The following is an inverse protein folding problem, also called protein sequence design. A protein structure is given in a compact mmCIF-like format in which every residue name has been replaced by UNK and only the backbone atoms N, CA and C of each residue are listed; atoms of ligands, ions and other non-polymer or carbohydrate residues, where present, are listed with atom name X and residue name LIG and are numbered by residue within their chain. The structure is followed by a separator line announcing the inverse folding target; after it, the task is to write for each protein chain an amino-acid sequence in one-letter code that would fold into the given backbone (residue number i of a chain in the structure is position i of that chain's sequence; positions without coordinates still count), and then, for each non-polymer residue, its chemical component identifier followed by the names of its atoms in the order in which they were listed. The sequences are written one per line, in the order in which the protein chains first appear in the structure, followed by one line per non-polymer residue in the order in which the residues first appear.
data_IF_523135155838
#
_entry.id   IF_523135155838
#
_cell.length_a   1.000
_cell.length_b   1.000
_cell.length_c   1.000
_cell.angle_alpha   90.00
_cell.angle_beta   90.00
_cell.angle_gamma   90.00
#
_symmetry.space_group_name_H-M   'P 1'
#
loop_
_entity.id
_entity.type
_entity.pdbx_description
1 polymer ?
#
# COMPACT_ATOMS: atom_id res chain seq x y z
N UNK A 1 -11.99 7.66 -24.03
CA UNK A 1 -11.70 7.23 -22.93
C UNK A 1 -10.41 7.44 -22.62
N UNK A 2 -9.65 8.37 -22.38
CA UNK A 2 -8.09 8.37 -22.04
C UNK A 2 -7.71 7.44 -21.32
N UNK A 3 -6.69 6.07 -21.49
CA UNK A 3 -6.43 5.24 -21.05
C UNK A 3 -4.78 5.43 -19.44
N UNK A 4 -5.43 5.00 -18.69
CA UNK A 4 -4.02 5.13 -17.87
C UNK A 4 -3.34 3.96 -17.87
N UNK A 5 -2.18 4.44 -17.65
CA UNK A 5 -1.12 3.57 -17.84
C UNK A 5 0.35 3.43 -16.97
N UNK A 6 1.10 2.71 -16.91
CA UNK A 6 3.16 2.82 -16.12
C UNK A 6 3.77 2.55 -17.34
N UNK A 7 5.15 3.22 -17.41
CA UNK A 7 6.06 2.43 -17.78
C UNK A 7 6.28 0.85 -17.19
N UNK A 8 6.46 0.21 -18.04
CA UNK A 8 6.58 -1.51 -18.02
C UNK A 8 8.12 -1.14 -17.18
N UNK A 9 9.12 -0.57 -17.20
CA UNK A 9 10.07 -1.10 -16.87
C UNK A 9 10.48 0.20 -15.16
N UNK A 10 9.04 1.06 -14.73
CA UNK A 10 9.30 2.08 -13.82
C UNK A 10 9.13 1.30 -12.32
N UNK A 11 10.18 1.43 -11.36
CA UNK A 11 10.00 0.61 -10.45
C UNK A 11 8.94 1.32 -9.44
N UNK A 12 8.69 2.45 -9.76
CA UNK A 12 8.05 3.61 -8.46
C UNK A 12 6.36 3.30 -9.67
N UNK A 13 6.38 2.64 -10.50
CA UNK A 13 4.66 2.21 -11.27
C UNK A 13 4.06 3.58 -11.49
N UNK A 14 4.71 5.06 -11.38
CA UNK A 14 4.29 6.18 -11.80
C UNK A 14 3.02 6.18 -13.07
N UNK A 15 2.00 6.64 -12.50
CA UNK A 15 0.79 6.67 -13.87
C UNK A 15 0.92 7.71 -14.47
N UNK A 16 0.38 7.32 -15.80
CA UNK A 16 0.64 8.51 -16.70
C UNK A 16 -0.91 8.24 -17.97
N UNK A 17 -1.46 9.15 -18.93
CA UNK A 17 -2.35 9.34 -19.47
C UNK A 17 -1.40 8.67 -20.94
N UNK A 18 -1.84 7.12 -21.66
CA UNK A 18 -1.27 7.03 -22.85
C UNK A 18 -1.08 7.94 -23.67
N UNK A 19 -1.89 8.95 -23.59
CA UNK A 19 -1.83 10.02 -25.01
C UNK A 19 -0.81 10.57 -24.67
N UNK A 20 0.06 11.07 -23.64
CA UNK A 20 1.11 11.90 -23.15
C UNK A 20 2.59 11.31 -23.18
N UNK A 21 2.20 9.60 -23.07
CA UNK A 21 3.50 8.64 -23.19
C UNK A 21 4.29 8.57 -24.61
N UNK A 22 5.24 8.84 -25.61
CA UNK A 22 5.63 9.04 -26.11
C UNK A 22 5.55 7.29 -27.04
N UNK A 23 5.35 7.05 -28.13
CA UNK A 23 4.55 5.36 -28.61
C UNK A 23 5.89 4.54 -28.73
N UNK A 24 7.01 5.27 -28.64
CA UNK A 24 8.09 4.36 -28.47
C UNK A 24 8.71 3.91 -26.85
N UNK A 25 7.85 3.87 -25.96
CA UNK A 25 8.04 3.50 -25.10
C UNK A 25 6.77 2.38 -24.25
N UNK A 26 7.57 1.03 -23.86
CA UNK A 26 6.45 0.26 -23.17
C UNK A 26 6.05 0.58 -21.83
N UNK A 27 4.52 0.29 -22.22
CA UNK A 27 3.30 0.93 -21.22
C UNK A 27 3.11 -0.84 -20.74
N UNK A 28 1.97 -0.92 -19.67
CA UNK A 28 1.17 -1.49 -19.32
C UNK A 28 -0.15 -0.77 -18.50
N UNK A 29 -1.12 -1.14 -18.56
CA UNK A 29 -2.29 -0.94 -18.29
C UNK A 29 -2.32 -1.88 -17.08
N UNK A 30 -2.76 -1.04 -15.84
CA UNK A 30 -3.32 -1.67 -14.34
C UNK A 30 -3.97 -2.42 -14.31
N UNK A 31 -4.33 -3.19 -14.08
CA UNK A 31 -5.76 -4.04 -13.41
C UNK A 31 -6.14 -3.21 -12.32
N UNK A 32 -7.12 -4.09 -11.71
CA UNK A 32 -8.17 -3.39 -10.61
C UNK A 32 -6.85 -3.52 -9.75
N UNK A 33 -6.12 -4.60 -9.15
CA UNK A 33 -5.50 -4.90 -7.94
C UNK A 33 -4.27 -3.88 -8.04
N UNK A 34 -3.37 -3.90 -9.37
CA UNK A 34 -2.49 -3.14 -9.34
C UNK A 34 -2.55 -1.55 -9.23
N UNK A 35 -4.06 -1.02 -9.83
CA UNK A 35 -4.03 0.04 -9.44
C UNK A 35 -4.45 0.65 -7.79
N UNK A 36 -5.20 -0.13 -6.98
CA UNK A 36 -5.30 0.10 -5.86
C UNK A 36 -4.05 0.03 -5.16
N UNK A 37 -3.15 -1.04 -5.35
CA UNK A 37 -1.21 -0.45 -4.85
C UNK A 37 -0.88 0.70 -5.27
N UNK A 38 -1.02 0.70 -6.05
CA UNK A 38 -0.27 2.49 -6.90
C UNK A 38 -0.58 3.21 -6.11
N UNK A 39 -2.20 3.25 -6.09
CA UNK A 39 -2.74 4.55 -5.42
C UNK A 39 -2.30 4.49 -3.69
N UNK A 40 -2.64 3.08 -2.94
CA UNK A 40 -2.27 3.12 -1.92
C UNK A 40 -1.15 3.57 -1.37
N UNK A 41 0.05 3.40 -2.33
CA UNK A 41 1.41 4.15 -2.22
C UNK A 41 1.33 5.31 -2.03
N UNK A 42 1.11 6.13 -3.16
CA UNK A 42 0.85 7.47 -3.36
C UNK A 42 -0.06 7.90 -1.85
N UNK A 43 -1.21 7.47 -1.27
CA UNK A 43 -2.02 8.32 -0.58
C UNK A 43 -1.12 8.21 1.04
N UNK A 44 -0.17 7.21 0.72
CA UNK A 44 0.53 6.56 2.00
C UNK A 44 1.85 8.18 1.88
N UNK A 45 2.41 8.28 1.03
CA UNK A 45 3.17 9.87 0.65
C UNK A 45 2.62 10.96 0.92
N UNK A 46 1.25 10.60 0.47
CA UNK A 46 0.59 12.31 0.75
C UNK A 46 0.30 12.54 2.51
N UNK A 47 0.60 11.49 2.91
CA UNK A 47 0.11 11.07 4.25
C UNK A 47 -0.95 11.51 4.66
N UNK A 48 -2.16 11.03 4.05
CA UNK A 48 -3.87 10.41 4.34
C UNK A 48 -3.93 9.73 5.37
N UNK A 49 -4.04 10.73 6.11
CA UNK A 49 -4.69 9.54 7.81
C UNK A 49 -5.86 8.34 7.93
N UNK A 50 -6.87 8.45 7.31
CA UNK A 50 -7.71 7.91 7.22
C UNK A 50 -8.08 7.54 5.81
N UNK A 51 -8.03 5.97 5.99
CA UNK A 51 -7.64 5.28 4.60
C UNK A 51 -8.69 4.36 4.51
N UNK A 52 -9.57 4.01 5.62
CA UNK A 52 -10.67 2.82 5.80
C UNK A 52 -11.33 2.73 5.31
N UNK A 53 -11.90 3.85 4.16
CA UNK A 53 -13.16 3.97 3.13
C UNK A 53 -12.10 3.30 1.64
N UNK A 54 -10.28 3.09 1.53
CA UNK A 54 -9.95 2.41 0.66
C UNK A 54 -9.90 1.23 0.70
N UNK A 55 -10.04 0.48 1.98
CA UNK A 55 -9.85 -0.35 2.24
C UNK A 55 -11.34 -1.64 2.23
N UNK A 56 -10.84 -2.99 2.04
CA UNK A 56 -12.09 -4.14 2.23
C UNK A 56 -13.14 -3.45 2.76
N UNK A 57 -14.95 -2.71 2.82
CA UNK A 57 -15.75 -2.91 4.28
C UNK A 57 -15.90 -3.73 4.97
N UNK A 58 -15.63 -5.31 4.22
CA UNK A 58 -16.08 -6.49 5.17
C UNK A 58 -14.67 -6.78 6.07
N UNK A 59 -12.95 -6.86 5.39
CA UNK A 59 -12.15 -7.78 5.96
C UNK A 59 -11.00 -6.63 6.32
N UNK A 60 -11.51 -5.27 5.96
CA UNK A 60 -10.41 -3.73 6.15
C UNK A 60 -9.12 -4.33 5.96
N UNK A 61 -8.86 -5.16 4.55
CA UNK A 61 -7.92 -5.44 3.93
C UNK A 61 -7.57 -4.81 2.26
N UNK A 62 -6.60 -4.49 1.64
CA UNK A 62 -6.92 -4.29 0.78
C UNK A 62 -7.04 -5.37 -0.55
N UNK A 63 -8.15 -4.96 -0.82
CA UNK A 63 -8.62 -5.75 -2.15
C UNK A 63 -8.01 -6.29 -3.24
N UNK A 64 -7.68 -8.08 -3.23
CA UNK A 64 -6.56 -8.34 -4.15
C UNK A 64 -7.77 -8.85 -5.75
N UNK A 65 -9.08 -8.82 -5.53
CA UNK A 65 -10.40 -9.44 -6.32
C UNK A 65 -10.87 -7.93 -5.97
N UNK A 66 -10.92 -6.54 -6.11
CA UNK A 66 -11.72 -5.65 -6.12
C UNK A 66 -13.03 -5.48 -6.72
N UNK A 67 -14.25 -5.46 -5.91
CA UNK A 67 -15.67 -5.88 -6.34
C UNK A 67 -15.91 -4.21 -5.71
N UNK A 68 -17.03 -3.84 -6.59
CA UNK A 68 -18.24 -2.53 -5.70
C UNK A 68 -19.27 -2.74 -6.47
N UNK A 69 -20.42 -2.22 -5.67
CA UNK A 69 -21.56 -2.44 -5.63
C UNK A 69 -22.33 -1.10 -7.12
N UNK A 70 -22.36 -1.23 -8.14
CA UNK A 70 -22.29 0.27 -8.47
C UNK A 70 -23.77 0.80 -8.19
N UNK A 71 -23.32 2.40 -8.13
CA UNK A 71 -24.41 3.34 -7.99
C UNK A 71 -24.50 4.20 -8.77
N UNK A 72 -25.15 4.87 -8.81
CA UNK A 72 -25.33 6.50 -9.23
C UNK A 72 -24.01 7.38 -9.13
N UNK A 73 -23.22 7.30 -7.74
CA UNK A 73 -22.36 7.93 -7.31
C UNK A 73 -20.79 7.60 -7.83
N UNK A 74 -21.09 6.10 -8.41
CA UNK A 74 -19.89 5.40 -8.47
C UNK A 74 -19.67 4.30 -7.44
N UNK A 75 -18.12 4.49 -7.74
CA UNK A 75 -17.70 2.88 -6.19
C UNK A 75 -17.83 4.40 -4.75
N UNK A 76 -18.74 3.55 -4.09
CA UNK A 76 -18.86 4.12 -2.83
C UNK A 76 -18.27 3.33 -1.34
N UNK A 77 -18.14 2.01 -1.84
CA UNK A 77 -17.17 1.30 -1.08
C UNK A 77 -16.89 -0.13 -1.83
N UNK A 78 -15.58 -0.59 -1.63
CA UNK A 78 -14.83 -1.36 -2.20
C UNK A 78 -15.24 -2.96 -0.87
N UNK A 79 -15.12 -4.09 -1.69
CA UNK A 79 -15.28 -5.30 -1.50
C UNK A 79 -14.31 -5.90 -2.05
N UNK A 80 -13.47 -6.98 -1.04
CA UNK A 80 -13.08 -8.39 -1.83
C UNK A 80 -13.63 -9.39 -2.37
N UNK A 81 -13.66 -10.36 -3.34
CA UNK A 81 -14.89 -11.02 -3.90
C UNK A 81 -14.90 -12.31 -3.21
N UNK A 82 -13.93 -12.57 -3.00
CA UNK A 82 -14.21 -14.00 -2.10
C UNK A 82 -14.90 -13.74 -0.83
N UNK A 83 -14.63 -12.50 -0.19
CA UNK A 83 -15.17 -12.21 1.18
C UNK A 83 -16.97 -11.87 1.04
N UNK A 84 -17.23 -10.90 -0.17
CA UNK A 84 -18.43 -10.83 -0.31
C UNK A 84 -19.81 -12.20 -0.93
N UNK A 85 -18.18 -13.06 -1.28
CA UNK A 85 -18.92 -15.25 -1.19
C UNK A 85 -19.61 -15.59 -0.34
N UNK A 86 -18.66 -15.15 0.77
CA UNK A 86 -18.54 -15.68 2.21
C UNK A 86 -19.66 -15.22 2.85
N UNK A 87 -19.76 -13.81 2.75
CA UNK A 87 -21.06 -12.46 3.50
C UNK A 87 -22.45 -13.57 2.87
N UNK A 88 -22.70 -13.87 1.74
CA UNK A 88 -23.75 -14.16 0.89
C UNK A 88 -24.30 -15.55 1.17
N UNK A 89 -23.23 -16.12 1.39
CA UNK A 89 -23.23 -18.03 1.77
C UNK A 89 -23.57 -17.94 3.18
N UNK A 90 -23.56 -17.10 4.26
CA UNK A 90 -23.23 -16.74 5.66
C UNK A 90 -25.05 -17.60 6.06
N UNK A 91 -26.43 -16.56 5.27
CA UNK A 91 -27.49 -16.79 5.35
C UNK A 91 -28.29 -16.88 3.77
N UNK A 92 -28.72 -17.80 3.93
CA UNK A 92 -29.19 -17.78 2.00
C UNK A 92 -30.34 -16.59 2.42
N UNK A 93 -31.07 -16.07 3.78
CA UNK A 93 -32.41 -15.17 3.83
C UNK A 93 -31.48 -14.08 3.39
N UNK A 94 -29.98 -13.38 3.69
CA UNK A 94 -29.68 -12.21 3.68
C UNK A 94 -28.82 -11.81 2.68
N UNK A 95 -29.91 -11.07 1.79
CA UNK A 95 -29.64 -10.71 -0.15
C UNK A 95 -29.46 -8.95 0.31
N UNK A 96 -29.15 -8.67 1.64
CA UNK A 96 -28.68 -7.31 1.39
C UNK A 96 -26.91 -7.20 1.45
N UNK A 97 -27.06 -6.09 0.76
CA UNK A 97 -25.57 -5.16 0.49
C UNK A 97 -24.56 -5.49 2.01
N UNK A 98 -23.51 -5.54 2.39
CA UNK A 98 -22.87 -5.26 3.72
C UNK A 98 -23.06 -4.12 4.55
N UNK A 99 -23.55 -3.01 3.82
CA UNK A 99 -23.41 -1.65 4.19
C UNK A 99 -24.58 -1.14 3.65
N UNK A 100 -25.34 -1.76 3.22
CA UNK A 100 -26.99 -1.66 3.37
C UNK A 100 -27.42 -0.83 1.96
N UNK A 101 -26.36 -0.60 1.31
CA UNK A 101 -26.90 0.23 0.07
C UNK A 101 -27.71 -0.69 -1.15
N UNK A 102 -28.24 -2.10 -0.72
CA UNK A 102 -29.13 -2.56 -1.89
C UNK A 102 -29.83 -3.29 -0.98
N UNK A 103 -30.83 -3.96 -1.21
CA UNK A 103 -32.01 -5.26 -0.63
C UNK A 103 -32.34 -5.93 -1.76
N UNK A 104 -32.26 -7.25 -1.52
CA UNK A 104 -32.12 -8.13 -2.54
C UNK A 104 -30.96 -8.40 -3.22
N UNK A 105 -30.15 -8.08 -3.16
CA UNK A 105 -28.55 -7.95 -4.02
C UNK A 105 -28.01 -9.35 -4.17
N UNK A 106 -27.45 -9.71 -4.98
CA UNK A 106 -26.67 -11.27 -5.51
C UNK A 106 -25.02 -10.52 -5.85
N UNK A 107 -24.41 -11.51 -5.92
CA UNK A 107 -22.75 -11.30 -6.03
C UNK A 107 -22.82 -10.70 -7.60
N UNK A 108 -23.45 -11.16 -8.88
CA UNK A 108 -23.79 -11.09 -10.21
C UNK A 108 -23.98 -9.44 -10.46
N UNK A 109 -24.24 -8.84 -9.41
CA UNK A 109 -24.87 -7.33 -9.37
C UNK A 109 -23.21 -6.36 -9.46
N UNK A 110 -22.28 -6.70 -8.70
CA UNK A 110 -20.73 -6.60 -8.23
C UNK A 110 -19.97 -6.63 -9.87
N UNK A 111 -19.44 -5.55 -9.43
CA UNK A 111 -18.28 -5.25 -10.41
C UNK A 111 -16.80 -5.08 -10.41
N UNK A 112 -16.48 -5.40 -11.37
CA UNK A 112 -14.80 -4.89 -10.94
C UNK A 112 -14.39 -3.72 -11.37
N UNK A 113 -14.00 -2.36 -10.71
CA UNK A 113 -13.70 -1.58 -10.82
C UNK A 113 -12.61 -1.19 -11.94
N UNK A 114 -13.13 -0.51 -13.17
CA UNK A 114 -11.90 -0.05 -13.93
C UNK A 114 -11.01 0.58 -13.66
N UNK A 115 -9.48 0.98 -14.30
CA UNK A 115 -8.52 2.15 -13.08
C UNK A 115 -9.12 3.89 -13.11
N UNK A 116 -10.09 4.19 -14.31
CA UNK A 116 -10.32 5.37 -14.14
C UNK A 116 -11.50 5.77 -12.99
N UNK A 117 -12.18 4.16 -12.71
CA UNK A 117 -13.49 4.51 -11.38
C UNK A 117 -12.33 4.75 -10.32
N UNK A 118 -11.89 3.90 -10.29
CA UNK A 118 -10.93 3.76 -8.93
C UNK A 118 -9.79 5.11 -8.84
N UNK A 119 -9.29 5.71 -9.60
CA UNK A 119 -9.03 7.09 -9.46
C UNK A 119 -10.31 8.10 -9.12
N UNK A 120 -11.15 7.97 -10.11
CA UNK A 120 -12.28 8.97 -9.47
C UNK A 120 -12.79 8.99 -7.96
N UNK A 121 -12.48 7.58 -7.59
CA UNK A 121 -13.01 7.52 -6.01
C UNK A 121 -12.12 8.22 -5.28
N UNK A 122 -10.91 8.01 -5.57
CA UNK A 122 -9.61 8.40 -4.91
C UNK A 122 -9.83 10.04 -4.66
N UNK A 123 -9.98 10.63 -5.72
CA UNK A 123 -10.02 12.02 -6.19
C UNK A 123 -10.98 12.50 -5.11
N UNK A 124 -12.49 11.72 -5.19
CA UNK A 124 -13.71 12.00 -4.95
C UNK A 124 -13.50 11.83 -3.28
N UNK A 125 -12.50 10.99 -2.79
CA UNK A 125 -13.05 10.83 -1.23
C UNK A 125 -11.68 11.72 -0.48
N UNK A 126 -10.32 11.79 -1.52
CA UNK A 126 -9.90 12.87 -0.97
C UNK A 126 -9.28 14.62 -1.20
N UNK A 127 -10.36 14.84 -2.40
CA UNK A 127 -10.40 16.33 -2.90
C UNK A 127 -9.21 16.75 -3.77
N UNK A 128 -8.57 15.80 -3.56
CA UNK A 128 -6.96 15.82 -4.33
C UNK A 128 -7.32 16.28 -5.81
N UNK A 129 -6.53 16.70 -6.44
CA UNK A 129 -6.38 17.33 -7.70
C UNK A 129 -6.03 16.15 -9.19
N UNK A 130 -6.41 15.45 -10.31
CA UNK A 130 -6.07 14.61 -10.82
C UNK A 130 -4.59 14.29 -10.86
N UNK A 131 -4.03 15.75 -11.63
CA UNK A 131 -2.68 15.57 -11.58
C UNK A 131 -1.61 15.24 -10.54
N UNK A 132 -1.93 15.43 -9.13
CA UNK A 132 -1.49 14.70 -8.33
C UNK A 132 -1.22 12.74 -8.14
N UNK A 133 -2.09 12.41 -9.18
CA UNK A 133 -2.12 11.01 -9.06
C UNK A 133 -1.92 10.07 -10.54
N UNK A 134 -1.99 11.59 -11.46
CA UNK A 134 -1.35 11.29 -12.71
C UNK A 134 -0.44 11.96 -13.14
N UNK A 135 0.90 11.77 -13.27
CA UNK A 135 1.97 11.97 -14.23
C UNK A 135 1.70 12.81 -15.58
N UNK A 136 2.67 14.34 -16.06
CA UNK A 136 2.84 14.58 -17.65
C UNK A 136 4.07 13.85 -17.65
N UNK A 137 4.52 12.81 -18.61
CA UNK A 137 5.81 12.15 -19.08
C UNK A 137 6.54 13.55 -19.47
N UNK A 138 7.58 13.18 -18.43
CA UNK A 138 8.24 14.67 -19.42
C UNK A 138 9.84 13.62 -19.78
N UNK A 139 10.20 13.66 -20.82
CA UNK A 139 11.16 12.79 -21.45
C UNK A 139 12.18 13.16 -20.50
N UNK A 140 12.85 11.99 -20.09
CA UNK A 140 14.20 12.85 -18.83
C UNK A 140 15.03 13.41 -20.16
N UNK A 141 15.82 13.97 -19.60
CA UNK A 141 17.02 15.14 -19.88
C UNK A 141 18.38 14.09 -20.41
N UNK A 142 18.44 13.37 -21.10
CA UNK A 142 19.66 12.96 -21.90
C UNK A 142 20.76 13.28 -21.54
N UNK A 143 21.37 13.29 -19.93
CA UNK A 143 22.35 13.61 -19.74
C UNK A 143 23.27 12.78 -20.80
N UNK A 144 24.18 13.75 -21.77
CA UNK A 144 25.04 12.75 -22.95
C UNK A 144 26.01 13.33 -21.96
N UNK A 145 26.63 11.67 -21.27
CA UNK A 145 27.62 11.42 -20.49
C UNK A 145 28.83 12.17 -21.30
N UNK A 146 29.44 13.22 -20.98
CA UNK A 146 31.00 13.43 -22.03
C UNK A 146 32.00 12.06 -22.12
N UNK A 147 32.18 12.13 -23.04
CA UNK A 147 32.98 10.80 -23.64
C UNK A 147 34.47 11.10 -22.28
N UNK A 148 34.98 11.60 -21.58
CA UNK A 148 35.38 12.41 -20.17
C UNK A 148 35.48 11.51 -19.32
N UNK A 149 34.26 11.02 -18.67
CA UNK A 149 33.62 10.44 -17.59
C UNK A 149 33.58 8.95 -17.91
N UNK A 150 33.87 8.12 -19.15
CA UNK A 150 34.07 6.97 -19.31
C UNK A 150 35.58 6.66 -19.33
N UNK A 151 36.29 7.24 -19.27
CA UNK A 151 38.08 7.13 -19.21
C UNK A 151 38.44 7.34 -18.00
N UNK A 152 37.71 7.37 -16.78
CA UNK A 152 37.94 7.73 -15.62
C UNK A 152 37.72 6.22 -14.50
N UNK A 153 36.89 5.57 -15.29
CA UNK A 153 36.46 4.24 -14.43
C UNK A 153 37.21 3.15 -14.84
N UNK A 154 38.05 3.23 -15.71
CA UNK A 154 38.97 1.95 -16.26
C UNK A 154 39.99 1.78 -15.88
N UNK A 155 40.67 1.34 -14.69
CA UNK A 155 41.62 0.42 -14.05
C UNK A 155 42.05 0.55 -12.48
N UNK A 156 42.07 -0.67 -12.07
CA UNK A 156 43.30 -1.09 -11.55
C UNK A 156 43.88 -2.33 -12.29
N UNK A 157 44.82 -2.41 -12.85
CA UNK A 157 45.83 -3.41 -13.13
C UNK A 157 46.84 -4.11 -12.32
N UNK A 158 46.53 -5.21 -11.98
CA UNK A 158 47.26 -6.49 -10.73
C UNK A 158 48.15 -6.56 -11.67
N UNK A 159 49.82 -6.20 -11.12
CA UNK A 159 50.67 -7.16 -10.46
C UNK A 159 50.90 -7.89 -9.46
N UNK A 160 50.94 -9.20 -10.17
CA UNK A 160 51.51 -10.06 -9.03
C UNK A 160 52.82 -10.46 -8.72
N UNK A 161 53.48 -10.23 -7.77
CA UNK A 161 54.67 -10.57 -7.16
C UNK A 161 54.77 -11.83 -6.58
N UNK A 162 55.12 -13.44 -6.41
CA UNK A 162 56.38 -14.22 -6.05
C UNK A 162 55.98 -14.41 -4.74
N UNK A 163 55.56 -15.43 -4.14
CA UNK A 163 56.05 -17.29 -3.46
C UNK A 163 56.72 -16.17 -2.26
N UNK A 164 56.71 -16.64 -1.34
CA UNK A 164 57.92 -16.97 -0.06
C UNK A 164 57.09 -18.26 0.96
N UNK A 165 57.26 -19.13 1.32
CA UNK A 165 56.94 -19.83 2.16
C UNK A 165 56.15 -19.83 3.60
N UNK A 166 55.09 -21.70 3.23
CA UNK A 166 55.05 -21.70 4.97
C UNK A 166 55.56 -21.50 5.94
N UNK A 167 55.26 -21.26 7.10
CA UNK A 167 54.73 -22.47 8.05
C UNK A 167 53.99 -22.67 9.09
N UNK A 168 53.29 -23.37 9.36
CA UNK A 168 51.82 -23.63 10.56
C UNK A 168 51.62 -23.10 11.60
N UNK A 169 50.92 -22.30 12.36
CA UNK A 169 50.41 -23.54 13.65
C UNK A 169 48.82 -22.25 13.62
N UNK A 170 47.64 -22.84 14.38
CA UNK A 170 47.03 -22.53 15.27
C UNK A 170 46.67 -21.48 16.27
N UNK A 171 45.56 -20.83 15.92
CA UNK A 171 44.51 -20.13 17.03
C UNK A 171 43.40 -19.02 16.13
N UNK A 172 42.25 -19.34 16.15
CA UNK A 172 41.06 -19.36 17.00
C UNK A 172 40.73 -18.30 17.82
N UNK A 173 39.59 -17.64 17.63
CA UNK A 173 38.35 -16.70 17.90
C UNK A 173 38.74 -15.17 17.38
N UNK A 174 37.52 -14.86 16.70
CA UNK A 174 36.67 -14.41 17.35
C UNK A 174 36.78 -12.75 17.42
N UNK A 175 35.63 -12.01 16.71
CA UNK A 175 35.57 -10.87 16.64
C UNK A 175 34.26 -9.84 15.92
N UNK A 176 33.40 -9.37 16.99
CA UNK A 176 32.65 -8.49 17.15
C UNK A 176 31.47 -8.74 15.79
N UNK A 177 30.10 -8.79 16.66
CA UNK A 177 29.00 -8.41 17.45
C UNK A 177 28.89 -6.60 17.28
N UNK A 178 28.37 -6.76 16.19
CA UNK A 178 27.71 -5.24 16.38
C UNK A 178 26.56 -4.41 17.06
N UNK A 179 26.09 -4.97 18.30
CA UNK A 179 25.20 -4.12 19.38
C UNK A 179 25.00 -3.06 18.63
N UNK A 180 23.51 -3.26 18.96
CA UNK A 180 22.39 -2.07 18.86
C UNK A 180 23.03 -0.79 19.77
N UNK A 181 22.87 0.72 19.36
CA UNK A 181 22.71 1.90 20.38
C UNK A 181 21.43 2.01 20.60
N UNK A 182 20.45 1.81 21.56
CA UNK A 182 19.58 2.39 22.24
C UNK A 182 19.98 3.18 23.11
N UNK A 183 19.88 4.63 22.59
CA UNK A 183 20.06 5.91 23.73
C UNK A 183 18.40 5.95 24.68
N UNK A 184 17.97 5.45 25.49
CA UNK A 184 17.20 5.79 26.76
C UNK A 184 18.60 6.93 27.40
N UNK A 185 17.72 7.81 27.35
CA UNK A 185 17.65 9.42 28.23
C UNK A 185 16.58 8.92 29.19
N UNK A 186 17.75 8.93 31.05
CA UNK A 186 16.91 8.60 32.31
C UNK A 186 15.55 9.97 32.25
N UNK A 187 14.73 9.31 33.25
CA UNK A 187 14.33 8.81 34.43
C UNK A 187 14.02 10.55 35.16
N UNK A 188 13.61 10.71 36.19
CA UNK A 188 12.95 10.19 37.23
C UNK A 188 11.27 11.02 37.44
N UNK A 189 10.13 10.98 37.74
CA UNK A 189 10.10 10.06 39.44
C UNK A 189 8.57 9.89 39.80
N UNK A 190 8.37 8.91 40.74
CA UNK A 190 7.29 9.15 41.78
C UNK A 190 5.92 8.43 41.51
N UNK A 191 5.33 7.19 42.16
CA UNK A 191 4.42 6.91 42.58
C UNK A 191 3.32 6.09 42.58
N UNK A 192 3.38 4.58 42.04
CA UNK A 192 2.21 3.93 42.47
C UNK A 192 1.83 3.84 43.31
N UNK A 193 0.13 4.26 43.46
CA UNK A 193 -0.64 3.77 44.63
C UNK A 193 -1.46 2.40 44.09
N UNK A 194 -1.57 1.23 44.43
CA UNK A 194 -2.08 0.32 43.96
C UNK A 194 -3.10 0.42 45.72
N UNK A 195 -4.07 -0.08 45.46
CA UNK A 195 -5.55 -0.15 45.59
C UNK A 195 -6.88 -0.64 44.82
N UNK A 196 -7.34 -1.56 44.88
CA UNK A 196 -8.70 -2.47 44.64
C UNK A 196 -7.84 -3.73 44.97
N UNK A 197 -9.55 -4.59 45.87
CA UNK A 197 -10.44 -4.45 45.75
C UNK A 197 -11.55 -4.18 47.10
N UNK A 198 -12.79 -4.10 47.09
CA UNK A 198 -13.94 -5.57 46.93
C UNK A 198 -15.35 -4.43 47.43
N UNK A 199 -16.51 -4.24 46.30
CA UNK A 199 -17.42 -5.50 46.53
C UNK A 199 -18.87 -4.91 47.23
N UNK A 200 -20.03 -5.16 46.67
CA UNK A 200 -21.21 -5.04 47.02
C UNK A 200 -22.11 -4.17 48.21
N UNK A 201 -23.27 -3.92 48.17
CA UNK A 201 -24.39 -4.53 48.00
C UNK A 201 -25.63 -3.28 47.25
N UNK A 202 -26.25 -3.74 45.95
CA UNK A 202 -28.03 -4.17 46.15
C UNK A 202 -28.63 -3.10 47.40
N UNK A 203 -30.03 -2.41 46.50
CA UNK A 203 -30.52 -2.48 46.60
C UNK A 203 -32.05 -2.65 45.39
N UNK A 204 -33.20 -2.87 45.20
CA UNK A 204 -34.02 -3.30 44.41
C UNK A 204 -35.28 -2.61 43.69
N UNK A 205 -35.61 -2.01 42.14
CA UNK A 205 -36.91 -2.09 42.03
C UNK A 205 -38.19 -2.00 42.84
N UNK A 206 -39.50 -1.39 41.99
CA UNK A 206 -40.09 -1.42 40.57
C UNK A 206 -40.76 -0.09 40.28
N UNK A 207 -41.29 -0.43 39.08
CA UNK A 207 -42.60 0.87 38.59
C UNK A 207 -43.37 0.60 38.31
N UNK A 208 -44.03 2.16 38.33
CA UNK A 208 -45.56 1.89 37.67
C UNK A 208 -46.49 3.20 37.59
N UNK A 209 -46.58 3.38 35.86
CA UNK A 209 -48.21 3.62 36.05
C UNK A 209 -48.19 3.62 34.38
#
# INVERSE_FOLDING_TARGET
MTKIVYLHNDPDKMLYYKDSVPKDLKVVEPDAKMMLEILEQKLKLLEVVDLDWFYCAICMELPKEPVFYPTSEGITNLYEKSELVKWFSRDLKNKSDPLGLGSNVTISQYKTPTPKELLDFVIKSTGFAEDVFIDHYKKPLTKKVSPEEELLLEKPDNTIRNEIDRPSHSKQRSCLSLLLYSIFGCKDNRKVTQEKPESLTSDHLPPHH
#
